data_IF_068952430320
#
_entry.id   IF_068952430320
#
_cell.length_a   1.000
_cell.length_b   1.000
_cell.length_c   1.000
_cell.angle_alpha   90.00
_cell.angle_beta   90.00
_cell.angle_gamma   90.00
#
_symmetry.space_group_name_H-M   'P 1'
#
loop_
_entity.id
_entity.type
_entity.pdbx_description
1 polymer ?
#
# COMPACT_ATOMS: atom_id res chain seq x y z
N UNK A 1 -12.30 11.34 -23.75
CA UNK A 1 -11.22 11.72 -22.46
C UNK A 1 -10.95 11.26 -21.43
N UNK A 2 -9.66 10.46 -20.58
CA UNK A 2 -9.38 9.69 -20.02
C UNK A 2 -8.98 11.04 -18.92
N UNK A 3 -9.89 11.37 -17.97
CA UNK A 3 -9.94 12.32 -17.04
C UNK A 3 -8.76 12.19 -15.91
N UNK A 4 -7.38 12.14 -16.34
CA UNK A 4 -6.16 12.47 -15.14
C UNK A 4 -6.23 12.52 -14.07
N UNK A 5 -6.41 12.02 -13.24
CA UNK A 5 -6.44 12.13 -11.86
C UNK A 5 -5.43 13.06 -11.67
N UNK A 6 -5.75 14.24 -10.86
CA UNK A 6 -4.59 14.95 -10.57
C UNK A 6 -3.47 14.12 -9.14
N UNK A 7 -2.78 14.01 -8.89
CA UNK A 7 -2.05 13.57 -7.99
C UNK A 7 -1.39 14.80 -6.65
N UNK A 8 -1.90 14.80 -6.06
CA UNK A 8 -1.41 15.98 -5.19
C UNK A 8 -0.50 15.14 -4.20
N UNK A 9 0.56 16.04 -3.81
CA UNK A 9 1.59 14.96 -2.51
C UNK A 9 1.11 15.25 -1.60
N UNK A 10 1.78 13.96 -0.64
CA UNK A 10 1.56 14.18 0.69
C UNK A 10 1.24 15.06 1.47
N UNK A 11 2.31 16.38 1.42
CA UNK A 11 2.99 17.13 2.14
C UNK A 11 1.41 18.19 1.77
N UNK A 12 0.94 18.36 0.94
CA UNK A 12 -0.11 19.33 0.24
C UNK A 12 -1.52 18.20 0.94
N UNK A 13 -1.40 17.44 0.72
CA UNK A 13 -2.84 16.76 1.95
C UNK A 13 -2.87 17.09 3.15
N UNK A 14 -1.37 17.26 3.92
CA UNK A 14 -1.42 17.17 5.20
C UNK A 14 -1.88 18.09 5.76
N UNK A 15 -0.88 19.61 4.27
CA UNK A 15 -1.15 20.87 4.84
C UNK A 15 -2.91 21.46 4.75
N UNK A 16 -3.62 21.06 3.56
CA UNK A 16 -4.88 21.16 3.62
C UNK A 16 -5.77 20.66 4.82
N UNK A 17 -5.47 19.41 4.97
CA UNK A 17 -5.87 18.42 6.36
C UNK A 17 -6.10 19.38 7.15
N UNK A 18 -4.84 20.11 7.80
CA UNK A 18 -4.43 20.70 8.88
C UNK A 18 -5.16 21.67 9.05
N UNK A 19 -5.50 22.68 7.68
CA UNK A 19 -5.98 24.02 7.99
C UNK A 19 -7.64 23.60 8.15
N UNK A 20 -8.08 22.32 7.36
CA UNK A 20 -9.45 21.69 7.74
C UNK A 20 -9.74 21.57 9.20
N UNK A 21 -8.75 21.04 10.17
CA UNK A 21 -9.06 20.32 10.99
C UNK A 21 -8.55 21.83 12.21
N UNK A 22 -7.84 22.75 11.60
CA UNK A 22 -7.89 24.03 12.46
C UNK A 22 -9.06 24.88 12.20
N UNK A 23 -10.43 24.78 11.70
CA UNK A 23 -11.42 25.18 11.76
C UNK A 23 -11.43 26.79 11.16
N UNK A 24 -10.36 26.90 11.34
CA UNK A 24 -10.38 28.66 11.10
C UNK A 24 -11.21 29.28 9.64
N UNK A 25 -11.29 28.21 8.39
CA UNK A 25 -12.08 28.64 7.25
C UNK A 25 -12.99 27.42 6.88
N UNK A 26 -14.08 27.73 6.54
CA UNK A 26 -14.91 26.41 6.41
C UNK A 26 -14.32 25.64 4.72
N UNK A 27 -14.83 24.29 4.53
CA UNK A 27 -14.14 23.40 3.80
C UNK A 27 -14.34 23.83 2.24
N UNK A 28 -15.15 24.77 2.58
CA UNK A 28 -15.64 25.36 0.99
C UNK A 28 -14.65 26.41 0.33
N UNK A 29 -14.14 27.26 1.17
CA UNK A 29 -13.16 28.32 1.07
C UNK A 29 -11.99 27.83 1.43
N UNK A 30 -11.22 26.72 2.03
CA UNK A 30 -10.09 25.97 1.78
C UNK A 30 -9.93 25.10 0.22
N UNK A 31 -11.31 25.00 0.20
CA UNK A 31 -11.76 23.92 -1.52
C UNK A 31 -11.36 25.27 -2.69
N UNK A 32 -11.69 26.39 -2.26
CA UNK A 32 -11.28 27.34 -3.20
C UNK A 32 -10.18 27.84 -3.40
N UNK A 33 -9.43 28.16 -2.25
CA UNK A 33 -8.07 28.44 -2.13
C UNK A 33 -7.06 27.63 -2.58
N UNK A 34 -7.29 26.85 -2.33
CA UNK A 34 -6.08 25.67 -2.74
C UNK A 34 -6.84 24.66 -4.22
N UNK A 35 -7.77 25.24 -4.95
CA UNK A 35 -8.17 24.69 -6.08
C UNK A 35 -9.09 23.52 -6.32
N UNK A 36 -9.00 22.56 -4.66
CA UNK A 36 -9.56 21.66 -4.57
C UNK A 36 -11.29 21.01 -4.59
N UNK A 37 -11.55 20.06 -4.35
CA UNK A 37 -12.79 19.48 -4.66
C UNK A 37 -13.23 19.25 -3.02
N UNK A 38 -14.30 20.33 -2.77
CA UNK A 38 -14.84 19.96 -1.17
C UNK A 38 -14.72 19.00 -0.28
N UNK A 39 -15.09 17.94 -0.98
CA UNK A 39 -14.78 16.57 -0.97
C UNK A 39 -13.61 15.71 -0.52
N UNK A 40 -12.12 16.30 -1.53
CA UNK A 40 -11.19 15.64 -1.28
C UNK A 40 -10.47 16.37 0.23
N UNK A 41 -10.90 17.60 0.79
CA UNK A 41 -10.37 18.06 1.80
C UNK A 41 -11.46 17.20 2.93
N UNK A 42 -12.51 16.89 2.93
CA UNK A 42 -12.57 16.04 4.12
C UNK A 42 -12.85 14.84 4.15
N UNK A 43 -12.22 14.28 3.27
CA UNK A 43 -11.04 12.82 2.59
C UNK A 43 -10.36 13.31 3.62
N UNK A 44 -9.29 13.82 3.11
CA UNK A 44 -8.03 14.12 3.71
C UNK A 44 -8.17 14.35 5.28
N UNK A 45 -8.87 15.52 5.65
CA UNK A 45 -9.09 15.85 7.37
C UNK A 45 -9.33 14.29 7.85
N UNK A 46 -10.19 13.31 6.94
CA UNK A 46 -10.49 11.73 7.88
C UNK A 46 -9.47 11.62 8.20
N UNK A 47 -8.62 11.41 6.74
CA UNK A 47 -7.02 10.65 6.68
C UNK A 47 -6.20 10.88 7.68
N UNK A 48 -6.00 11.97 7.94
CA UNK A 48 -4.98 12.57 8.76
C UNK A 48 -5.53 12.08 10.51
N UNK A 49 -6.82 12.24 10.51
CA UNK A 49 -7.19 11.98 11.50
C UNK A 49 -6.93 10.20 12.02
N UNK A 50 -7.00 9.14 11.12
CA UNK A 50 -6.77 8.20 10.78
C UNK A 50 -5.25 7.74 11.04
N UNK A 51 -4.54 8.92 10.53
CA UNK A 51 -3.39 8.59 10.31
C UNK A 51 -2.43 9.06 11.50
N UNK A 52 -2.81 10.51 11.88
CA UNK A 52 -2.06 10.74 13.42
C UNK A 52 -1.80 9.58 14.43
N UNK A 53 -2.55 8.71 14.66
CA UNK A 53 -2.41 7.87 15.91
C UNK A 53 -1.36 7.03 15.70
N UNK A 54 -1.04 6.57 14.40
CA UNK A 54 0.05 5.73 13.64
C UNK A 54 1.06 6.47 14.02
N UNK A 55 1.40 7.68 13.66
CA UNK A 55 2.47 8.89 13.35
C UNK A 55 2.69 8.91 15.02
N UNK A 56 1.99 9.01 15.93
CA UNK A 56 2.50 8.88 17.06
C UNK A 56 2.51 7.38 17.92
N UNK A 57 1.94 6.86 18.01
CA UNK A 57 2.17 5.50 17.85
C UNK A 57 4.02 5.34 17.72
N UNK A 58 4.62 5.38 18.52
CA UNK A 58 6.23 4.79 18.38
C UNK A 58 6.18 3.35 17.76
N UNK A 59 6.48 3.42 16.32
CA UNK A 59 6.78 2.43 15.53
C UNK A 59 8.14 1.89 16.52
N UNK A 60 7.90 0.72 17.28
CA UNK A 60 8.94 0.12 17.83
C UNK A 60 9.40 -0.07 16.52
N UNK A 61 11.05 0.05 16.10
CA UNK A 61 11.60 -0.04 15.35
C UNK A 61 12.22 -1.47 15.34
N UNK A 62 11.90 -2.53 16.14
CA UNK A 62 11.78 -3.93 16.73
C UNK A 62 10.75 -4.49 15.99
N UNK A 63 9.74 -3.60 15.70
CA UNK A 63 8.33 -4.53 14.99
C UNK A 63 8.50 -4.37 13.11
N UNK A 64 9.22 -3.37 12.82
CA UNK A 64 9.86 -3.13 11.28
C UNK A 64 10.66 -3.92 11.36
N UNK A 65 11.81 -4.49 12.02
CA UNK A 65 12.72 -5.28 11.88
C UNK A 65 12.39 -7.16 11.72
N UNK A 66 11.29 -7.14 12.57
CA UNK A 66 10.66 -8.41 12.79
C UNK A 66 10.08 -8.84 11.27
N UNK A 67 8.82 -7.63 10.73
CA UNK A 67 8.13 -7.62 9.69
C UNK A 67 8.94 -7.95 8.67
N UNK A 68 10.30 -7.57 8.33
CA UNK A 68 11.03 -7.78 7.66
C UNK A 68 12.18 -8.52 7.43
N UNK A 69 11.98 -9.62 8.66
CA UNK A 69 12.40 -10.84 8.72
C UNK A 69 11.48 -11.85 8.25
N UNK A 70 10.41 -11.51 9.05
CA UNK A 70 8.87 -12.12 8.63
C UNK A 70 8.76 -12.64 7.00
N UNK A 71 9.06 -11.39 6.44
CA UNK A 71 9.14 -11.16 4.57
C UNK A 71 10.20 -11.63 4.00
N UNK A 72 11.64 -12.21 4.46
CA UNK A 72 12.51 -12.59 4.06
C UNK A 72 12.38 -14.03 4.16
N UNK A 73 11.71 -14.42 5.44
CA UNK A 73 11.76 -16.14 5.41
C UNK A 73 10.55 -16.98 4.55
N UNK A 74 9.05 -15.54 4.42
CA UNK A 74 8.37 -16.37 3.30
C UNK A 74 8.35 -16.47 2.04
N UNK A 75 9.43 -15.47 1.30
CA UNK A 75 9.49 -15.03 0.31
C UNK A 75 10.93 -16.59 0.28
N UNK A 76 11.91 -17.02 1.45
CA UNK A 76 12.73 -17.69 1.23
C UNK A 76 11.54 -19.47 1.08
N UNK A 77 10.98 -19.47 1.29
CA UNK A 77 9.68 -20.47 1.83
C UNK A 77 9.10 -20.73 -0.14
N UNK A 78 8.65 -19.69 -0.20
CA UNK A 78 7.89 -19.50 -1.75
C UNK A 78 8.89 -19.79 -2.27
N UNK A 79 10.21 -19.75 -2.54
CA UNK A 79 11.08 -19.97 -3.50
C UNK A 79 11.18 -21.32 -3.43
N UNK A 80 11.58 -22.12 -1.93
CA UNK A 80 11.74 -23.06 -1.96
C UNK A 80 10.85 -23.97 -2.74
N UNK A 81 9.25 -23.99 -2.24
CA UNK A 81 8.33 -24.36 -3.03
C UNK A 81 8.15 -24.79 -4.42
N UNK A 82 8.44 -23.29 -4.88
CA UNK A 82 8.56 -23.27 -6.10
C UNK A 82 9.51 -24.24 -6.75
N UNK A 83 11.05 -24.69 -6.47
CA UNK A 83 12.11 -25.11 -6.89
C UNK A 83 11.39 -26.73 -6.87
N UNK A 84 10.39 -27.13 -5.20
CA UNK A 84 10.01 -28.38 -5.22
C UNK A 84 9.10 -29.08 -6.09
N UNK A 85 8.35 -28.11 -6.22
CA UNK A 85 7.49 -28.11 -7.84
C UNK A 85 8.13 -28.05 -9.17
N UNK A 86 8.64 -27.56 -9.54
CA UNK A 86 9.49 -27.32 -10.35
C UNK A 86 10.57 -28.57 -11.13
N UNK A 87 11.36 -28.78 -10.10
CA UNK A 87 11.86 -30.27 -10.14
C UNK A 87 11.66 -31.07 -10.63
N UNK A 88 10.46 -31.69 -10.43
CA UNK A 88 9.84 -33.05 -10.55
C UNK A 88 8.65 -32.93 -11.95
N UNK A 89 8.91 -31.78 -12.41
CA UNK A 89 8.07 -31.43 -13.54
C UNK A 89 9.37 -31.26 -14.51
N UNK A 90 10.77 -31.04 -14.72
CA UNK A 90 11.59 -30.75 -15.28
C UNK A 90 12.36 -32.21 -15.44
N UNK A 91 12.40 -32.98 -14.64
CA UNK A 91 12.84 -33.97 -14.47
C UNK A 91 12.12 -35.02 -15.09
N UNK A 92 10.71 -34.89 -15.15
CA UNK A 92 10.13 -35.57 -15.86
C UNK A 92 10.21 -35.63 -17.32
N UNK A 93 10.38 -34.20 -17.69
CA UNK A 93 10.51 -34.12 -19.17
C UNK A 93 11.88 -34.46 -20.16
N UNK A 94 12.98 -34.19 -18.96
CA UNK A 94 13.60 -34.92 -19.17
C UNK A 94 14.05 -36.38 -19.47
N UNK A 95 13.28 -36.84 -18.41
CA UNK A 95 13.18 -38.60 -18.93
C UNK A 95 12.27 -39.02 -20.00
N UNK A 96 11.17 -38.32 -20.63
CA UNK A 96 10.33 -38.74 -21.70
C UNK A 96 9.11 -38.82 -21.04
N UNK A 97 8.90 -38.79 -19.84
CA UNK A 97 7.65 -39.30 -18.70
C UNK A 97 6.42 -38.53 -19.07
N UNK A 98 5.54 -38.91 -19.66
CA UNK A 98 4.56 -37.76 -19.84
C UNK A 98 3.71 -37.70 -17.85
N UNK A 99 3.79 -36.18 -17.81
CA UNK A 99 3.18 -35.89 -16.90
C UNK A 99 1.92 -35.63 -16.08
N UNK A 100 1.54 -36.75 -15.55
CA UNK A 100 0.00 -36.96 -15.59
C UNK A 100 -0.50 -36.22 -14.37
N UNK A 101 -1.74 -35.38 -14.48
CA UNK A 101 -2.30 -34.69 -13.63
C UNK A 101 -2.04 -33.85 -12.87
N UNK A 102 -2.21 -32.38 -13.50
CA UNK A 102 -2.53 -31.15 -13.14
C UNK A 102 -3.45 -30.16 -13.85
N UNK A 103 -4.99 -30.37 -13.56
CA UNK A 103 -5.82 -29.29 -14.13
C UNK A 103 -5.58 -27.87 -14.25
N UNK A 104 -5.40 -27.70 -15.71
CA UNK A 104 -6.17 -26.02 -15.58
C UNK A 104 -7.03 -26.01 -14.92
#
# INVERSE_FOLDING_TARGET
MKRQRRKHSSEFKAKVALEAFRGLKTVSEIAAEYEVHPVMVSNWKKEMLTSLPDVFEKKNPKKKQDDQKEIGDLQRNVGQLTMEVDFPDKKCKQLGIPVKGRNS
#
